data_IF_082639435679
#
_entry.id   IF_082639435679
#
_cell.length_a   1.000
_cell.length_b   1.000
_cell.length_c   1.000
_cell.angle_alpha   90.00
_cell.angle_beta   90.00
_cell.angle_gamma   90.00
#
_symmetry.space_group_name_H-M   'P 1'
#
loop_
_entity.id
_entity.type
_entity.pdbx_description
1 polymer ?
#
# COMPACT_ATOMS: atom_id res chain seq x y z
N UNK A 1 7.07 -11.32 -18.17
CA UNK A 1 6.62 -10.14 -17.73
C UNK A 1 6.10 -9.40 -16.35
N UNK A 2 6.60 -8.69 -15.70
CA UNK A 2 6.20 -8.28 -14.68
C UNK A 2 4.79 -8.05 -14.29
N UNK A 3 4.72 -7.97 -12.72
CA UNK A 3 3.26 -8.27 -12.84
C UNK A 3 2.81 -6.88 -12.55
N UNK A 4 1.66 -6.33 -13.57
CA UNK A 4 1.36 -4.91 -13.57
C UNK A 4 0.66 -4.53 -12.73
N UNK A 5 1.13 -3.73 -11.72
CA UNK A 5 -0.20 -2.70 -10.82
C UNK A 5 -1.18 -1.77 -11.71
N UNK A 6 -2.12 -1.81 -11.30
CA UNK A 6 -2.99 -1.23 -12.15
C UNK A 6 -2.09 0.66 -11.81
N UNK A 7 -2.74 1.58 -11.49
CA UNK A 7 -2.12 3.22 -11.01
C UNK A 7 -2.54 3.18 -9.97
N UNK A 8 -3.27 2.93 -9.63
CA UNK A 8 -4.26 2.92 -8.10
C UNK A 8 -3.51 2.52 -7.49
N UNK A 9 -3.19 1.37 -7.38
CA UNK A 9 -2.27 0.16 -6.90
C UNK A 9 -1.03 0.90 -6.65
N UNK A 10 -0.62 1.47 -7.84
CA UNK A 10 1.03 1.76 -8.08
C UNK A 10 0.81 3.20 -6.59
N UNK A 11 -0.25 3.81 -6.90
CA UNK A 11 -0.21 5.26 -6.16
C UNK A 11 -0.53 4.68 -4.89
N UNK A 12 -1.25 4.01 -4.55
CA UNK A 12 -1.66 3.34 -2.83
C UNK A 12 0.27 2.62 -2.50
N UNK A 13 1.19 1.95 -3.78
CA UNK A 13 2.40 1.24 -2.97
C UNK A 13 3.47 2.88 -2.77
N UNK A 14 2.68 3.59 -3.78
CA UNK A 14 3.64 4.89 -3.52
C UNK A 14 3.77 5.53 -1.71
N UNK A 15 2.18 5.58 -1.66
CA UNK A 15 1.94 5.81 -0.23
C UNK A 15 2.46 5.55 0.88
N UNK A 16 2.46 3.92 0.35
CA UNK A 16 2.00 2.61 1.90
C UNK A 16 4.12 2.97 1.79
N UNK A 17 4.93 2.60 0.65
CA UNK A 17 6.42 2.95 1.43
C UNK A 17 7.14 4.46 1.63
N UNK A 18 6.14 5.58 1.91
CA UNK A 18 6.28 6.30 2.16
C UNK A 18 6.13 6.47 3.78
N UNK A 19 4.92 5.79 3.71
CA UNK A 19 4.18 5.91 5.55
C UNK A 19 5.60 4.70 6.31
N UNK A 20 6.33 3.75 5.36
CA UNK A 20 7.16 2.88 6.02
C UNK A 20 8.09 3.38 6.08
N UNK A 21 9.21 4.28 5.72
CA UNK A 21 10.35 4.91 5.63
C UNK A 21 10.59 4.80 6.87
N UNK A 22 9.90 5.32 8.26
CA UNK A 22 9.95 4.86 9.52
C UNK A 22 10.40 3.88 10.11
N UNK A 23 9.83 2.62 9.04
CA UNK A 23 9.63 1.50 9.93
C UNK A 23 8.80 1.32 10.92
N UNK A 24 7.82 2.15 10.92
CA UNK A 24 6.44 1.73 11.63
C UNK A 24 5.21 2.60 11.32
N UNK A 25 4.12 1.98 11.10
CA UNK A 25 3.37 2.63 10.77
C UNK A 25 2.52 2.89 11.55
N UNK A 26 2.34 4.17 12.14
CA UNK A 26 0.96 4.73 13.19
C UNK A 26 -0.15 4.73 13.10
N UNK A 27 -1.52 4.53 13.71
CA UNK A 27 -2.66 4.29 13.84
C UNK A 27 -2.95 5.92 13.00
N UNK A 28 -2.16 6.55 12.91
CA UNK A 28 -2.72 8.17 11.92
C UNK A 28 -2.21 7.27 10.71
N UNK A 29 -1.01 6.90 10.11
CA UNK A 29 -0.49 6.63 9.36
C UNK A 29 -1.80 5.79 8.65
N UNK A 30 -1.86 4.30 9.21
CA UNK A 30 -2.99 3.39 9.10
C UNK A 30 -4.28 3.98 8.44
N UNK A 31 -4.20 5.19 9.05
CA UNK A 31 -6.04 5.57 8.84
C UNK A 31 -6.18 6.38 7.66
N UNK A 32 -5.04 7.14 7.20
CA UNK A 32 -4.44 7.96 6.01
C UNK A 32 -4.52 6.79 4.74
N UNK A 33 -4.02 5.54 5.17
CA UNK A 33 -3.32 4.43 3.93
C UNK A 33 -4.94 3.59 3.78
N UNK A 34 -5.89 3.70 4.85
CA UNK A 34 -7.63 3.31 4.62
C UNK A 34 -7.99 4.62 3.76
N UNK A 35 -8.14 5.39 4.22
CA UNK A 35 -8.44 6.33 3.53
C UNK A 35 -8.29 6.48 2.09
N UNK A 36 -7.05 6.86 1.63
CA UNK A 36 -6.15 6.51 0.41
C UNK A 36 -6.58 5.16 -0.42
N UNK A 37 -6.94 3.85 0.16
CA UNK A 37 -7.16 3.17 -0.51
C UNK A 37 -8.81 3.13 -0.82
N UNK A 38 -9.64 3.20 -0.37
CA UNK A 38 -10.65 3.76 -0.37
C UNK A 38 -11.03 4.83 -1.80
N UNK A 39 -10.28 5.72 -1.85
CA UNK A 39 -10.49 6.76 -2.49
C UNK A 39 -9.79 6.08 -3.71
N UNK A 40 -9.01 5.42 -4.02
CA UNK A 40 -8.56 4.70 -4.84
C UNK A 40 -9.21 3.44 -5.98
N UNK A 41 -10.53 2.98 -4.81
CA UNK A 41 -11.03 1.88 -5.08
C UNK A 41 -10.81 0.67 -5.02
N UNK A 42 -9.86 0.32 -3.59
CA UNK A 42 -9.25 -0.70 -3.38
C UNK A 42 -9.82 -1.38 -2.65
N UNK A 43 -10.05 -2.66 -2.11
CA UNK A 43 -11.01 -3.13 -0.98
C UNK A 43 -9.60 -3.45 -0.38
N UNK A 44 -10.14 -4.04 0.79
CA UNK A 44 -9.41 -4.97 1.92
C UNK A 44 -8.00 -6.02 1.65
N UNK A 45 -8.98 -7.01 0.66
CA UNK A 45 -8.10 -7.65 0.34
C UNK A 45 -7.37 -7.60 -0.41
N UNK A 46 -7.33 -6.33 -1.46
CA UNK A 46 -6.24 -6.25 -2.74
C UNK A 46 -5.13 -5.38 -1.76
N UNK A 47 -5.61 -4.41 -0.28
CA UNK A 47 -4.91 -3.92 -0.07
C UNK A 47 -4.07 -4.67 0.79
N UNK A 48 -4.23 -5.76 1.41
CA UNK A 48 -3.50 -6.19 2.17
C UNK A 48 -2.48 -7.09 1.24
N UNK A 49 -2.99 -7.96 0.21
CA UNK A 49 -2.13 -8.81 -0.81
C UNK A 49 -1.07 -7.44 -1.12
N UNK A 50 -1.42 -6.66 -1.79
CA UNK A 50 -0.20 -5.34 -1.82
C UNK A 50 0.53 -5.20 -1.00
N UNK A 51 0.38 -4.89 0.38
CA UNK A 51 1.17 -5.31 1.16
C UNK A 51 2.26 -6.13 1.90
N UNK A 52 1.43 -7.19 1.71
CA UNK A 52 2.42 -8.51 1.60
C UNK A 52 3.27 -8.80 0.66
N UNK A 53 3.08 -8.57 -0.92
CA UNK A 53 4.44 -8.68 -1.47
C UNK A 53 5.39 -7.71 -1.64
N UNK A 54 4.79 -6.47 -1.22
CA UNK A 54 5.68 -5.17 -1.17
C UNK A 54 6.73 -5.68 -0.08
N UNK A 55 6.43 -6.17 1.15
CA UNK A 55 7.63 -6.37 2.16
C UNK A 55 8.16 -7.83 1.59
N UNK A 56 7.40 -8.76 0.81
CA UNK A 56 8.29 -9.49 0.48
C UNK A 56 9.49 -9.32 -0.83
N UNK A 57 9.17 -8.19 -1.19
CA UNK A 57 9.97 -7.71 -2.69
C UNK A 57 11.33 -6.79 -1.93
N UNK A 58 11.12 -6.36 -0.54
CA UNK A 58 12.15 -5.71 -0.08
C UNK A 58 13.25 -6.46 0.43
N UNK A 59 12.86 -7.39 0.46
CA UNK A 59 14.23 -8.48 1.25
C UNK A 59 15.27 -8.70 0.31
#
# INVERSE_FOLDING_TARGET
MPESHTKSEQTYLEVFAIAMEDGIITQEERKMLQIQARTLGLNESRVTHLESNYEKNDA
#
